data_IF_325055542555
#
_entry.id   IF_325055542555
#
_cell.length_a   1.000
_cell.length_b   1.000
_cell.length_c   1.000
_cell.angle_alpha   90.00
_cell.angle_beta   90.00
_cell.angle_gamma   90.00
#
_symmetry.space_group_name_H-M   'P 1'
#
loop_
_entity.id
_entity.type
_entity.pdbx_description
1 polymer ?
#
# COMPACT_ATOMS: atom_id res chain seq x y z
N UNK A 1 5.71 -26.89 23.58
CA UNK A 1 5.73 -25.82 24.95
C UNK A 1 4.23 -25.30 24.18
N UNK A 2 3.32 -25.03 24.90
CA UNK A 2 2.27 -24.17 25.33
C UNK A 2 2.15 -23.17 24.08
N UNK A 3 1.91 -23.21 23.60
CA UNK A 3 1.28 -21.64 22.88
C UNK A 3 0.97 -20.67 23.50
N UNK A 4 1.12 -19.72 24.13
CA UNK A 4 1.27 -18.81 24.84
C UNK A 4 -0.09 -18.19 24.67
N UNK A 5 -1.15 -17.98 25.93
CA UNK A 5 -2.00 -17.94 25.79
C UNK A 5 -2.53 -16.59 25.03
N UNK A 6 -2.74 -16.27 23.69
CA UNK A 6 -2.83 -14.50 23.55
C UNK A 6 -3.91 -13.63 24.23
N UNK A 7 -3.64 -12.65 24.85
CA UNK A 7 -4.13 -11.89 25.26
C UNK A 7 -4.66 -10.98 24.58
N UNK A 8 -6.14 -11.21 24.35
CA UNK A 8 -6.82 -10.11 23.41
C UNK A 8 -6.95 -8.74 23.77
N UNK A 9 -6.83 -8.59 25.18
CA UNK A 9 -6.89 -7.01 26.07
C UNK A 9 -5.63 -6.49 25.93
N UNK A 10 -4.39 -7.28 26.29
CA UNK A 10 -3.30 -6.51 26.10
C UNK A 10 -2.91 -6.47 24.32
N UNK A 11 -3.59 -7.16 23.43
CA UNK A 11 -3.41 -6.25 21.67
C UNK A 11 -4.26 -5.58 21.45
N UNK A 12 -5.40 -5.57 22.43
CA UNK A 12 -6.32 -4.25 22.29
C UNK A 12 -5.83 -2.95 22.44
N UNK A 13 -4.89 -3.31 23.99
CA UNK A 13 -4.32 -2.08 24.86
C UNK A 13 -2.97 -1.72 23.81
N UNK A 14 -2.67 -2.47 23.53
CA UNK A 14 -1.55 -1.80 22.64
C UNK A 14 -1.68 -1.52 20.84
N UNK A 15 -2.88 -1.90 20.48
CA UNK A 15 -3.71 -1.54 19.10
C UNK A 15 -4.02 0.11 19.24
N UNK A 16 -4.74 0.50 20.72
CA UNK A 16 -5.49 1.65 20.99
C UNK A 16 -4.16 2.81 21.64
N UNK A 17 -3.38 2.36 21.89
CA UNK A 17 -2.17 3.22 22.52
C UNK A 17 -1.97 3.55 21.69
N UNK A 18 -0.94 2.54 20.40
CA UNK A 18 -0.69 2.78 19.13
C UNK A 18 -1.96 3.93 18.07
N UNK A 19 -2.85 3.40 18.30
CA UNK A 19 -3.96 4.72 17.72
C UNK A 19 -3.84 5.68 18.09
N UNK A 20 -3.75 6.01 19.44
CA UNK A 20 -4.02 6.89 20.07
C UNK A 20 -2.91 8.10 19.97
N UNK A 21 -1.36 7.22 20.33
CA UNK A 21 -0.13 7.91 19.58
C UNK A 21 -0.05 8.53 17.80
N UNK A 22 -0.96 7.81 17.31
CA UNK A 22 -0.88 8.61 16.37
C UNK A 22 -1.90 9.97 15.96
N UNK A 23 -2.62 9.92 16.73
CA UNK A 23 -3.65 11.06 16.26
C UNK A 23 -3.25 12.35 17.37
N UNK A 24 -2.79 11.39 18.67
CA UNK A 24 -2.01 12.73 19.30
C UNK A 24 -0.38 13.12 19.01
N UNK A 25 -0.19 13.24 17.76
CA UNK A 25 1.27 13.70 17.73
C UNK A 25 1.69 14.79 18.57
N UNK A 26 3.10 15.36 18.77
CA UNK A 26 3.19 16.49 19.12
C UNK A 26 3.46 16.93 17.98
N UNK A 27 3.00 16.99 16.54
CA UNK A 27 3.41 18.24 15.36
C UNK A 27 1.90 18.83 15.14
N UNK A 28 2.59 20.01 15.08
CA UNK A 28 1.84 21.31 14.73
C UNK A 28 0.07 21.00 13.73
N UNK A 29 -0.66 21.27 13.81
CA UNK A 29 -2.15 21.23 12.97
C UNK A 29 -1.61 21.45 11.26
N UNK A 30 -0.40 22.39 10.73
CA UNK A 30 0.28 22.50 9.72
C UNK A 30 1.56 21.69 9.06
N UNK A 31 1.89 20.81 10.41
CA UNK A 31 2.89 20.24 10.06
C UNK A 31 2.79 18.61 9.11
N UNK A 32 3.24 18.80 8.23
CA UNK A 32 3.53 17.22 7.40
C UNK A 32 4.06 16.37 8.54
N UNK A 33 3.99 15.06 8.50
CA UNK A 33 4.61 13.76 8.86
C UNK A 33 5.81 13.82 8.10
N UNK A 34 7.00 13.46 8.36
CA UNK A 34 8.17 13.24 8.36
C UNK A 34 7.96 12.60 6.66
N UNK A 35 8.79 12.48 5.91
CA UNK A 35 8.95 11.85 4.39
C UNK A 35 10.41 11.08 4.59
N UNK A 36 10.17 9.53 4.26
CA UNK A 36 11.31 9.18 4.09
C UNK A 36 11.23 8.31 2.45
N UNK A 37 12.11 8.57 1.45
CA UNK A 37 12.25 7.82 0.24
C UNK A 37 13.31 6.80 -0.12
N UNK A 38 12.96 5.88 -0.14
CA UNK A 38 13.90 4.59 -0.88
C UNK A 38 13.53 4.65 -2.37
N UNK A 39 14.71 5.22 -3.18
CA UNK A 39 14.48 4.80 -4.64
C UNK A 39 15.32 3.60 -4.90
N UNK A 40 14.98 2.16 -5.84
CA UNK A 40 15.43 1.34 -6.39
C UNK A 40 15.25 0.53 -5.15
N UNK A 41 14.55 0.28 -4.59
CA UNK A 41 14.28 -0.80 -3.43
C UNK A 41 14.17 -2.49 -4.02
N UNK A 42 13.88 -2.87 -5.16
CA UNK A 42 14.16 -3.69 -5.75
C UNK A 42 14.86 -3.86 -7.32
N UNK A 43 15.87 -4.53 -7.22
CA UNK A 43 16.77 -4.45 -9.14
C UNK A 43 15.74 -5.05 -9.89
N UNK A 44 14.47 -5.92 -9.57
CA UNK A 44 13.78 -6.49 -11.19
C UNK A 44 12.92 -5.49 -11.62
N UNK A 45 12.28 -4.49 -10.83
CA UNK A 45 11.12 -3.65 -11.47
C UNK A 45 12.22 -2.35 -12.45
N UNK A 46 11.36 -1.75 -13.70
CA UNK A 46 11.63 -0.44 -14.32
C UNK A 46 11.96 0.71 -13.19
N UNK A 47 11.65 0.46 -12.49
CA UNK A 47 11.42 1.96 -11.18
C UNK A 47 10.75 1.09 -10.08
N UNK A 48 11.47 1.65 -9.06
CA UNK A 48 10.65 1.29 -7.36
C UNK A 48 10.83 2.02 -6.56
N UNK A 49 9.90 2.40 -5.46
CA UNK A 49 9.76 3.57 -4.49
C UNK A 49 9.54 2.74 -3.27
N UNK A 50 10.24 2.80 -2.36
CA UNK A 50 9.65 2.85 -0.97
C UNK A 50 9.33 4.18 -0.19
N UNK A 51 8.13 4.75 -0.02
CA UNK A 51 7.98 5.59 0.53
C UNK A 51 6.92 5.80 1.95
N UNK A 52 7.63 6.19 2.96
CA UNK A 52 7.30 6.47 4.11
C UNK A 52 6.88 7.80 4.42
N UNK A 53 5.72 7.96 5.46
CA UNK A 53 5.08 8.86 5.54
C UNK A 53 4.57 8.98 7.23
N UNK A 54 5.69 9.06 7.99
CA UNK A 54 4.73 8.70 9.53
C UNK A 54 4.55 6.97 9.11
N UNK A 55 3.90 6.28 9.92
CA UNK A 55 3.35 5.26 9.95
C UNK A 55 2.82 4.84 8.61
N UNK A 56 2.86 5.28 7.73
CA UNK A 56 2.21 5.12 6.69
C UNK A 56 3.54 4.99 5.55
N UNK A 57 3.21 3.30 4.95
CA UNK A 57 4.23 3.13 4.05
C UNK A 57 3.65 2.17 2.96
N UNK A 58 4.18 2.91 1.69
CA UNK A 58 3.46 2.56 0.30
C UNK A 58 4.98 2.03 -0.52
N UNK A 59 4.38 1.03 -1.01
CA UNK A 59 5.54 0.14 -2.00
C UNK A 59 4.96 0.78 -3.88
N UNK A 60 5.72 1.49 -4.15
CA UNK A 60 5.22 1.23 -5.93
C UNK A 60 6.42 0.67 -6.81
N UNK A 61 5.77 -0.32 -7.42
CA UNK A 61 6.59 -0.74 -8.61
C UNK A 61 6.36 -0.14 -9.91
N UNK A 62 6.89 -0.26 -10.94
CA UNK A 62 6.68 0.60 -12.45
C UNK A 62 7.60 -0.79 -13.38
N UNK A 63 6.46 -1.58 -13.95
CA UNK A 63 6.91 -2.62 -15.21
C UNK A 63 6.91 -2.29 -16.57
N UNK A 64 8.05 -2.33 -17.51
CA UNK A 64 7.41 -1.98 -19.22
C UNK A 64 6.82 -3.51 -19.46
N UNK A 65 5.82 -3.52 -20.13
CA UNK A 65 5.18 -4.82 -20.81
C UNK A 65 5.91 -4.87 -22.10
N UNK A 66 6.48 -5.73 -22.73
CA UNK A 66 6.78 -6.02 -23.74
C UNK A 66 5.37 -6.02 -24.93
N UNK A 67 4.42 -6.36 -24.34
CA UNK A 67 3.25 -6.46 -25.09
C UNK A 67 1.71 -5.81 -24.87
N UNK A 68 1.19 -5.19 -26.12
CA UNK A 68 0.27 -4.37 -25.28
C UNK A 68 -1.31 -5.61 -25.74
N UNK A 69 -1.90 -5.27 -24.30
CA UNK A 69 -3.69 -6.03 -24.69
C UNK A 69 -3.89 -6.37 -25.65
N UNK A 70 -4.36 -7.69 -26.42
CA UNK A 70 -4.65 -7.95 -27.38
C UNK A 70 -6.23 -7.35 -28.16
N UNK A 71 -6.75 -6.71 -27.12
CA UNK A 71 -7.84 -5.75 -27.33
C UNK A 71 -7.52 -4.31 -27.83
N UNK A 72 -6.16 -3.87 -27.38
CA UNK A 72 -5.66 -3.15 -27.96
C UNK A 72 -5.16 -2.02 -29.36
N UNK A 73 -5.65 -1.23 -29.85
CA UNK A 73 -5.34 -1.22 -31.36
C UNK A 73 -4.18 -1.19 -31.34
N UNK A 74 -3.36 -1.77 -32.64
CA UNK A 74 -2.13 -1.91 -33.10
C UNK A 74 -1.82 -0.38 -33.84
N UNK A 75 -2.51 -0.02 -34.33
CA UNK A 75 -2.27 1.19 -35.09
C UNK A 75 -2.40 2.70 -34.39
N UNK A 76 -2.91 2.45 -33.14
CA UNK A 76 -3.35 3.16 -32.15
C UNK A 76 -1.48 4.25 -32.12
N UNK A 77 -1.30 5.59 -31.96
CA UNK A 77 -0.24 6.58 -31.65
C UNK A 77 0.06 6.71 -30.29
N UNK A 78 -0.82 5.88 -29.41
CA UNK A 78 -1.17 6.03 -27.83
C UNK A 78 -0.68 5.12 -27.24
N UNK A 79 0.16 5.16 -25.86
CA UNK A 79 0.45 3.75 -25.00
C UNK A 79 -0.33 3.23 -24.01
N UNK A 80 -0.32 2.34 -23.57
CA UNK A 80 -1.12 1.82 -22.31
C UNK A 80 -0.78 2.14 -20.97
N UNK A 81 -1.40 2.47 -20.31
CA UNK A 81 -0.86 2.44 -18.81
C UNK A 81 -1.55 1.69 -17.91
N UNK A 82 -1.22 0.87 -17.35
CA UNK A 82 -2.54 0.31 -16.49
C UNK A 82 -1.79 -0.01 -14.84
N UNK A 83 -2.93 -0.02 -13.52
CA UNK A 83 -2.40 0.22 -12.72
C UNK A 83 -3.08 -0.83 -11.80
N UNK A 84 -2.35 -1.39 -10.90
CA UNK A 84 -2.94 -2.14 -9.68
C UNK A 84 -2.56 -2.05 -8.48
N UNK A 85 -3.65 -2.30 -7.11
CA UNK A 85 -3.50 -1.74 -6.24
C UNK A 85 -3.77 -2.19 -5.16
N UNK A 86 -3.14 -2.80 -3.87
CA UNK A 86 -3.21 -3.85 -2.78
C UNK A 86 -3.22 -3.53 -1.69
N UNK A 87 -3.94 -3.55 -0.55
CA UNK A 87 -3.27 -3.38 1.03
C UNK A 87 -2.62 -4.94 1.27
N UNK A 88 -1.44 -4.87 1.63
CA UNK A 88 -0.84 -6.56 2.16
C UNK A 88 -1.56 -6.61 3.60
N UNK A 89 -2.14 -8.21 3.55
CA UNK A 89 -3.03 -8.32 5.20
C UNK A 89 -1.93 -8.09 6.20
N UNK A 90 -0.62 -7.20 6.52
CA UNK A 90 0.05 -6.95 7.89
C UNK A 90 -0.49 -5.54 7.55
N UNK A 91 -0.88 -4.92 6.65
CA UNK A 91 -0.89 -3.39 6.90
C UNK A 91 -1.87 -2.65 7.69
N UNK A 92 -3.06 -3.29 8.26
CA UNK A 92 -3.77 -2.69 9.57
C UNK A 92 -3.86 -3.40 10.38
N UNK A 93 -4.71 -2.73 11.64
CA UNK A 93 -4.26 -3.18 12.75
C UNK A 93 -4.70 -4.42 12.80
N UNK A 94 -6.08 -5.15 12.00
CA UNK A 94 -6.59 -5.90 11.79
C UNK A 94 -6.11 -6.88 10.37
N UNK A 95 -5.92 -8.18 10.19
CA UNK A 95 -5.26 -8.68 9.07
C UNK A 95 -6.50 -8.64 7.85
N UNK A 96 -6.47 -7.69 7.51
CA UNK A 96 -6.88 -7.63 5.83
C UNK A 96 -6.73 -8.59 4.94
N UNK A 97 -8.37 -9.01 4.47
CA UNK A 97 -8.61 -10.17 3.80
C UNK A 97 -7.88 -9.87 2.07
N UNK A 98 -7.27 -10.42 1.16
CA UNK A 98 -7.03 -10.22 -0.12
C UNK A 98 -7.87 -10.43 -0.72
N UNK A 99 -8.36 -9.45 -1.65
CA UNK A 99 -9.04 -9.40 -2.82
C UNK A 99 -9.09 -10.82 -4.05
N UNK A 100 -9.08 -11.39 -4.10
CA UNK A 100 -9.30 -13.03 -4.49
C UNK A 100 -10.21 -13.02 -5.76
N UNK A 101 -11.48 -12.28 -6.13
CA UNK A 101 -12.09 -12.59 -6.91
C UNK A 101 -12.10 -11.05 -8.04
N UNK A 102 -11.35 -10.41 -8.22
CA UNK A 102 -11.41 -8.83 -8.74
C UNK A 102 -11.30 -7.91 -7.29
N UNK A 103 -10.72 -6.87 -8.29
CA UNK A 103 -10.63 -5.49 -7.12
C UNK A 103 -12.40 -4.99 -6.99
N UNK A 104 -12.17 -4.69 -5.75
CA UNK A 104 -13.25 -3.86 -5.41
C UNK A 104 -13.54 -2.56 -5.45
N UNK A 105 -14.90 -2.16 -5.57
CA UNK A 105 -14.94 -0.78 -5.90
C UNK A 105 -13.66 0.46 -5.45
N UNK A 106 -13.84 0.25 -4.20
CA UNK A 106 -12.80 0.92 -3.74
C UNK A 106 -11.01 1.18 -4.31
N UNK A 107 -10.66 -0.22 -4.23
CA UNK A 107 -9.60 -0.61 -4.69
C UNK A 107 -9.28 -0.50 -6.50
N UNK A 108 -10.52 -0.30 -7.38
CA UNK A 108 -10.82 -0.30 -8.60
C UNK A 108 -10.69 1.66 -8.74
N UNK A 109 -11.28 2.21 -7.70
CA UNK A 109 -11.05 3.65 -7.71
C UNK A 109 -9.81 3.97 -7.73
N UNK A 110 -9.07 3.43 -6.51
CA UNK A 110 -7.77 3.93 -6.61
C UNK A 110 -6.36 3.18 -7.36
N UNK A 111 -7.14 2.74 -8.19
CA UNK A 111 -6.35 2.35 -9.64
C UNK A 111 -6.83 3.21 -10.43
N UNK A 112 -7.59 3.69 -11.12
CA UNK A 112 -8.28 4.33 -11.59
C UNK A 112 -7.50 5.89 -11.57
N UNK A 113 -6.82 6.20 -10.45
CA UNK A 113 -6.69 7.76 -10.00
C UNK A 113 -4.71 7.92 -10.20
N UNK A 114 -4.43 6.49 -10.00
CA UNK A 114 -3.13 6.58 -10.09
C UNK A 114 -2.66 6.50 -11.93
#
# INVERSE_FOLDING_TARGET
>A
MPAGKFDEEEVRATAMAKFKSGIESDRANDEMRGVEVEIDFTPNALASILYRQGDTVVMACVTKADRLPGWFPRDASKGWVHAEYSLLPASTDSRFRRERNGAKGRTQEIERLV
#
